data_IF_537166830886
#
_entry.id   IF_537166830886
#
_cell.length_a   1.000
_cell.length_b   1.000
_cell.length_c   1.000
_cell.angle_alpha   90.00
_cell.angle_beta   90.00
_cell.angle_gamma   90.00
#
_symmetry.space_group_name_H-M   'P 1'
#
loop_
_entity.id
_entity.type
_entity.pdbx_description
1 polymer ?
#
# COMPACT_ATOMS: atom_id res chain seq x y z
N UNK A 1 9.25 24.13 34.97
CA UNK A 1 7.98 24.12 34.29
C UNK A 1 8.27 23.16 33.44
N UNK A 2 7.97 22.46 32.76
CA UNK A 2 7.97 21.34 31.74
C UNK A 2 7.45 21.92 30.92
N UNK A 3 8.21 22.16 29.51
CA UNK A 3 8.07 22.37 28.42
C UNK A 3 6.96 21.44 27.70
N UNK A 4 5.78 22.17 26.60
CA UNK A 4 4.77 21.00 26.39
C UNK A 4 5.17 21.04 24.75
N UNK A 5 5.29 20.71 23.58
CA UNK A 5 5.53 20.60 22.59
C UNK A 5 4.06 20.08 21.82
N UNK A 6 2.91 21.15 21.51
CA UNK A 6 1.87 20.71 21.40
C UNK A 6 1.72 20.69 19.41
N UNK A 7 1.57 18.92 19.34
CA UNK A 7 1.68 18.95 17.79
C UNK A 7 0.26 18.36 17.17
N UNK A 8 -1.01 18.89 17.99
CA UNK A 8 -2.05 19.24 17.56
C UNK A 8 -2.31 18.98 16.18
N UNK A 9 -2.25 20.19 15.30
CA UNK A 9 -1.93 20.47 14.67
C UNK A 9 -1.22 19.51 13.39
N UNK A 10 -0.59 18.96 13.61
CA UNK A 10 0.26 18.32 12.92
C UNK A 10 -0.27 16.60 12.69
N UNK A 11 -1.26 15.75 13.46
CA UNK A 11 -2.03 14.85 13.87
C UNK A 11 -2.58 14.86 12.59
N UNK A 12 -2.84 13.81 11.98
CA UNK A 12 -3.79 13.83 11.03
C UNK A 12 -4.41 12.84 10.88
N UNK A 13 -5.51 12.56 10.95
CA UNK A 13 -6.48 11.13 10.39
C UNK A 13 -7.22 10.87 9.65
N UNK A 14 -6.89 11.72 8.32
CA UNK A 14 -6.95 11.33 7.15
C UNK A 14 -6.68 10.07 6.44
N UNK A 15 -7.49 9.30 5.99
CA UNK A 15 -7.43 7.85 5.33
C UNK A 15 -6.75 8.50 4.31
N UNK A 16 -6.32 7.81 3.56
CA UNK A 16 -6.22 8.54 2.01
C UNK A 16 -6.79 7.02 1.49
N UNK A 17 -7.38 7.28 0.09
CA UNK A 17 -8.43 6.65 -1.08
C UNK A 17 -7.94 6.03 -1.96
N UNK A 18 -8.17 4.66 -2.19
CA UNK A 18 -7.74 4.31 -3.92
C UNK A 18 -9.20 4.16 -4.76
N UNK A 19 -9.02 4.46 -5.73
CA UNK A 19 -10.22 4.06 -6.66
C UNK A 19 -9.90 2.90 -7.39
N UNK A 20 -10.66 2.05 -7.42
CA UNK A 20 -10.16 0.76 -8.20
C UNK A 20 -11.33 0.49 -9.59
N UNK A 21 -12.31 1.54 -9.74
CA UNK A 21 -13.14 1.30 -11.10
C UNK A 21 -13.91 2.31 -10.70
N UNK A 22 -14.32 3.47 -11.80
CA UNK A 22 -15.18 4.79 -11.65
C UNK A 22 -15.98 4.88 -10.85
N UNK A 23 -16.84 3.61 -10.20
CA UNK A 23 -17.51 3.95 -9.52
C UNK A 23 -17.11 3.08 -7.86
N UNK A 24 -16.28 2.83 -7.42
CA UNK A 24 -15.27 1.93 -6.60
C UNK A 24 -14.28 2.60 -6.17
N UNK A 25 -14.62 3.25 -5.20
CA UNK A 25 -13.32 3.54 -3.92
C UNK A 25 -13.48 3.05 -3.02
N UNK A 26 -12.07 2.80 -2.39
CA UNK A 26 -11.80 1.92 -1.24
C UNK A 26 -11.10 3.25 -0.25
N UNK A 27 -11.22 3.17 0.72
CA UNK A 27 -10.72 3.62 2.26
C UNK A 27 -9.25 2.70 2.43
N UNK A 28 -8.23 3.22 2.69
CA UNK A 28 -6.86 2.56 2.82
C UNK A 28 -6.98 2.76 4.35
N UNK A 29 -6.31 1.49 4.96
CA UNK A 29 -6.23 1.32 6.22
C UNK A 29 -4.68 1.91 6.73
N UNK A 30 -4.89 2.67 6.95
CA UNK A 30 -3.29 3.32 6.91
C UNK A 30 -3.10 3.52 8.81
N UNK A 31 -3.60 2.84 9.51
CA UNK A 31 -3.39 2.95 11.08
C UNK A 31 -1.58 1.64 11.14
N UNK A 32 -1.16 2.18 12.51
CA UNK A 32 0.10 1.35 12.68
C UNK A 32 0.13 0.34 12.58
N UNK A 33 -0.88 -0.96 13.16
CA UNK A 33 -1.34 -2.22 12.88
C UNK A 33 -1.10 -2.66 11.34
N UNK A 34 -2.67 -2.16 10.79
CA UNK A 34 -2.51 -2.16 9.36
C UNK A 34 -1.04 -2.64 8.45
N UNK A 35 -0.55 -0.90 9.04
CA UNK A 35 0.81 -0.77 8.48
C UNK A 35 1.70 -2.07 8.26
N UNK A 36 2.27 -2.31 9.87
CA UNK A 36 3.26 -3.61 10.21
C UNK A 36 2.53 -4.66 9.65
N UNK A 37 1.54 -4.87 9.31
CA UNK A 37 0.95 -6.46 9.06
C UNK A 37 1.29 -6.49 7.44
N UNK A 38 1.02 -5.25 6.81
CA UNK A 38 0.66 -5.58 5.38
C UNK A 38 3.13 -5.54 4.74
N UNK A 39 3.59 -4.97 5.58
CA UNK A 39 4.75 -4.70 5.73
C UNK A 39 5.78 -6.26 5.98
N UNK A 40 5.20 -6.97 7.44
CA UNK A 40 5.01 -7.98 7.30
C UNK A 40 4.97 -9.06 6.48
N UNK A 41 4.12 -8.60 5.71
CA UNK A 41 3.34 -10.19 4.56
C UNK A 41 4.04 -9.42 3.57
N UNK A 42 4.19 -8.54 3.04
CA UNK A 42 5.53 -8.35 2.24
C UNK A 42 6.91 -8.80 1.68
N UNK A 43 7.52 -8.55 3.37
CA UNK A 43 9.06 -9.30 3.68
C UNK A 43 8.99 -11.00 4.01
N UNK A 44 7.73 -11.70 4.09
CA UNK A 44 7.87 -13.01 4.30
C UNK A 44 7.65 -13.65 3.08
N UNK A 45 8.87 -14.13 3.39
CA UNK A 45 9.19 -15.49 2.05
C UNK A 45 8.80 -16.45 1.52
N UNK A 46 8.08 -16.71 2.89
CA UNK A 46 7.62 -18.07 2.73
C UNK A 46 6.08 -17.80 1.96
N UNK A 47 5.40 -16.44 1.95
CA UNK A 47 4.49 -16.51 1.24
C UNK A 47 4.52 -16.58 0.01
N UNK A 48 3.47 -17.35 -0.69
CA UNK A 48 3.55 -17.13 -2.86
C UNK A 48 3.46 -15.88 -2.97
N UNK A 49 3.66 -15.63 -4.14
CA UNK A 49 3.56 -14.02 -4.36
C UNK A 49 2.38 -13.33 -4.82
N UNK A 50 1.80 -14.65 -5.26
CA UNK A 50 0.15 -13.97 -5.57
C UNK A 50 -0.56 -14.47 -4.51
N UNK A 51 -0.62 -15.02 -3.44
CA UNK A 51 -1.15 -15.02 -1.99
C UNK A 51 -0.49 -13.61 -1.62
N UNK A 52 0.55 -12.99 -1.52
CA UNK A 52 1.26 -11.98 -0.87
C UNK A 52 0.32 -10.77 -1.44
N UNK A 53 -0.14 -11.14 -3.04
CA UNK A 53 -0.79 -9.69 -3.49
C UNK A 53 -2.05 -9.97 -2.76
N UNK A 54 -3.20 -11.14 -2.95
CA UNK A 54 -4.40 -11.04 -2.23
C UNK A 54 -4.61 -10.31 -0.60
N UNK A 55 -3.15 -11.32 0.47
CA UNK A 55 -3.11 -10.63 2.03
C UNK A 55 -2.87 -8.81 1.78
N UNK A 56 -2.58 -8.17 1.03
CA UNK A 56 -1.75 -7.13 0.93
C UNK A 56 -3.45 -6.00 0.51
N UNK A 57 -4.17 -6.51 -0.76
CA UNK A 57 -5.38 -6.07 -0.64
C UNK A 57 -6.50 -6.23 0.66
N UNK A 58 -6.41 -7.26 0.83
CA UNK A 58 -7.32 -7.23 2.10
C UNK A 58 -7.21 -6.70 3.20
N UNK A 59 -6.06 -6.95 3.79
CA UNK A 59 -5.29 -5.92 4.63
C UNK A 59 -5.32 -4.62 4.66
N UNK A 60 -5.33 -4.37 3.22
CA UNK A 60 -4.92 -2.56 2.96
C UNK A 60 -6.27 -2.08 2.59
N UNK A 61 -7.05 -2.46 1.81
CA UNK A 61 -8.63 -2.08 1.44
C UNK A 61 -9.99 -2.90 2.14
N UNK A 62 -9.81 -3.81 2.43
CA UNK A 62 -10.84 -4.96 2.84
C UNK A 62 -11.24 -5.71 2.02
N UNK A 63 -12.05 -6.82 2.28
CA UNK A 63 -12.05 -8.06 1.86
C UNK A 63 -13.28 -7.62 0.75
N UNK A 64 -14.33 -6.51 1.03
CA UNK A 64 -14.58 -6.44 -0.29
C UNK A 64 -13.61 -6.08 -1.77
N UNK A 65 -12.98 -5.30 -1.30
CA UNK A 65 -12.29 -4.33 -2.60
C UNK A 65 -11.29 -5.94 -3.08
N UNK A 66 -11.24 -6.84 -2.16
CA UNK A 66 -10.27 -8.18 -2.77
C UNK A 66 -11.48 -8.95 -3.46
N UNK A 67 -12.47 -8.77 -3.24
CA UNK A 67 -13.34 -9.36 -4.24
C UNK A 67 -14.14 -9.02 -5.06
N UNK A 68 -13.40 -7.81 -5.10
CA UNK A 68 -13.88 -6.98 -6.29
C UNK A 68 -12.87 -7.18 -7.55
N UNK A 69 -11.52 -7.07 -6.84
CA UNK A 69 -10.51 -7.19 -7.91
C UNK A 69 -10.41 -8.87 -8.33
N UNK A 70 -10.65 -9.69 -7.19
CA UNK A 70 -10.87 -11.10 -7.87
C UNK A 70 -12.05 -11.10 -8.78
N UNK A 71 -12.88 -10.51 -9.21
CA UNK A 71 -13.99 -10.15 -10.01
C UNK A 71 -13.42 -10.03 -11.50
N UNK A 72 -12.52 -8.89 -11.47
CA UNK A 72 -12.18 -7.94 -12.24
C UNK A 72 -11.10 -9.22 -13.54
N UNK A 73 -10.74 -10.32 -12.67
CA UNK A 73 -9.80 -10.98 -13.01
C UNK A 73 -8.23 -10.53 -14.23
N UNK A 74 -7.85 -9.52 -13.02
CA UNK A 74 -6.91 -8.82 -13.83
C UNK A 74 -5.43 -9.68 -13.40
N UNK A 75 -4.85 -8.90 -15.29
CA UNK A 75 -3.34 -9.91 -14.58
C UNK A 75 -2.50 -9.53 -13.64
N UNK A 76 -1.49 -10.37 -13.06
CA UNK A 76 -0.76 -9.87 -12.05
C UNK A 76 -0.30 -8.71 -12.10
N UNK A 77 0.17 -7.96 -13.54
CA UNK A 77 0.86 -6.50 -13.91
C UNK A 77 -0.19 -5.82 -13.25
N UNK A 78 -1.19 -5.69 -13.21
CA UNK A 78 -2.85 -4.92 -12.73
C UNK A 78 -2.44 -4.74 -11.45
N UNK A 79 -3.19 -5.89 -11.02
CA UNK A 79 -2.51 -6.54 -9.31
C UNK A 79 -1.62 -5.77 -8.69
N UNK A 80 -0.28 -5.85 -9.46
CA UNK A 80 1.14 -5.21 -8.98
C UNK A 80 0.48 -3.62 -8.88
N UNK A 81 0.27 -3.27 -9.46
CA UNK A 81 -0.14 -1.68 -9.66
C UNK A 81 -0.58 -1.33 -8.50
N UNK A 82 -2.04 -2.25 -8.19
CA UNK A 82 -2.78 -2.03 -6.94
C UNK A 82 -1.87 -2.19 -5.43
N UNK A 83 -1.12 -3.14 -5.52
CA UNK A 83 -0.25 -3.27 -4.52
C UNK A 83 0.97 -2.16 -4.09
N UNK A 84 0.87 -1.76 -5.35
CA UNK A 84 2.37 -0.35 -5.13
C UNK A 84 1.22 0.99 -4.85
N UNK A 85 0.01 1.15 -5.28
CA UNK A 85 -0.70 2.43 -4.87
C UNK A 85 -1.17 1.62 -3.39
N UNK A 86 -1.41 1.10 -2.98
CA UNK A 86 -1.96 0.86 -1.21
C UNK A 86 0.05 1.32 -0.46
N UNK A 87 0.44 0.63 -1.02
CA UNK A 87 1.98 1.24 -0.75
C UNK A 87 2.46 2.40 -0.60
N UNK A 88 2.09 2.70 -1.64
CA UNK A 88 2.05 4.45 -1.47
C UNK A 88 1.42 5.11 -0.55
N UNK A 89 0.52 4.87 -0.60
CA UNK A 89 -0.71 5.16 0.65
C UNK A 89 -0.14 5.35 1.92
N UNK A 90 -0.09 4.30 2.12
CA UNK A 90 0.45 4.20 4.08
C UNK A 90 2.01 4.58 4.22
N UNK A 91 2.82 4.70 3.05
CA UNK A 91 3.84 5.46 3.25
C UNK A 91 3.68 7.26 3.47
N UNK A 92 2.40 7.46 2.66
CA UNK A 92 2.19 8.85 2.93
C UNK A 92 2.97 9.40 1.53
N UNK A 93 3.65 8.59 0.64
CA UNK A 93 4.50 8.58 -0.64
C UNK A 93 3.80 8.87 -1.96
N UNK A 94 4.34 9.54 -3.02
CA UNK A 94 3.53 9.89 -4.06
C UNK A 94 3.65 8.24 -5.05
N UNK A 95 2.84 8.05 -5.87
CA UNK A 95 2.85 7.23 -6.30
C UNK A 95 4.13 6.91 -7.77
N UNK A 96 4.30 8.44 -7.81
CA UNK A 96 5.29 8.87 -9.07
C UNK A 96 6.63 8.02 -8.43
N UNK A 97 6.60 8.58 -7.19
CA UNK A 97 7.92 8.60 -6.04
C UNK A 97 8.33 7.51 -5.77
N UNK A 98 7.67 6.59 -5.23
CA UNK A 98 7.32 4.80 -5.65
C UNK A 98 8.38 4.49 -6.96
N UNK A 99 7.32 4.74 -7.85
CA UNK A 99 8.21 4.18 -8.92
C UNK A 99 9.81 4.75 -9.46
N UNK A 100 9.55 5.85 -9.20
CA UNK A 100 10.99 6.15 -8.98
C UNK A 100 12.30 5.68 -8.11
N UNK A 101 11.78 5.50 -7.01
CA UNK A 101 12.57 4.93 -6.15
C UNK A 101 12.44 3.31 -6.38
N UNK A 102 11.79 2.46 -6.85
CA UNK A 102 12.21 1.35 -7.66
C UNK A 102 12.95 1.14 -8.67
N UNK A 103 13.12 2.17 -9.87
CA UNK A 103 13.97 2.44 -10.79
C UNK A 103 15.11 2.28 -10.10
N UNK A 104 15.04 3.47 -9.17
CA UNK A 104 16.73 4.01 -8.91
C UNK A 104 17.65 2.22 -8.16
N UNK A 105 16.49 1.48 -7.16
CA UNK A 105 17.04 0.28 -6.98
C UNK A 105 17.73 -0.62 -8.02
N UNK A 106 16.64 -0.49 -8.66
CA UNK A 106 16.59 -1.52 -10.02
C UNK A 106 18.69 -1.16 -10.45
N UNK A 107 18.61 0.25 -10.79
CA UNK A 107 19.90 1.12 -11.51
C UNK A 107 20.72 0.37 -10.62
N UNK A 108 20.76 0.59 -9.15
CA UNK A 108 21.85 0.22 -8.48
C UNK A 108 22.32 -1.28 -8.52
N UNK A 109 21.49 -2.16 -8.37
CA UNK A 109 21.79 -3.36 -8.48
C UNK A 109 21.98 -3.90 -9.74
N UNK A 110 22.04 -2.58 -11.10
CA UNK A 110 22.65 -3.45 -12.41
C UNK A 110 24.17 -2.74 -12.30
N UNK A 111 24.13 -1.82 -11.25
CA UNK A 111 25.73 -0.80 -11.40
C UNK A 111 27.13 -1.70 -10.97
N UNK A 112 27.53 -2.80 -11.07
CA UNK A 112 28.00 -3.45 -11.08
C UNK A 112 29.39 -3.89 -11.04
#
# INVERSE_FOLDING_TARGET
MAKVYDIVSRLKNEKPQIRITEDKIFTVYNSKNSVILMKGIAEDNKIDETQKIDMIIEAGLGKEALDLVDSLELPTKQLAIIVSAIMAAISEVELEEMEKLADEEVKKTKKK
#
